data_IF_503832643920
#
_entry.id   IF_503832643920
#
_cell.length_a   1.000
_cell.length_b   1.000
_cell.length_c   1.000
_cell.angle_alpha   90.00
_cell.angle_beta   90.00
_cell.angle_gamma   90.00
#
_symmetry.space_group_name_H-M   'P 1'
#
loop_
_entity.id
_entity.type
_entity.pdbx_description
1 polymer ?
#
# COMPACT_ATOMS: atom_id res chain seq x y z
N UNK A 1 5.58 15.32 -7.09
CA UNK A 1 6.21 14.23 -7.27
C UNK A 1 7.06 14.52 -5.92
N UNK A 2 7.11 13.81 -4.34
CA UNK A 2 8.19 13.50 -3.57
C UNK A 2 9.37 13.14 -4.44
N UNK A 3 10.58 13.64 -3.89
CA UNK A 3 11.70 13.68 -4.20
C UNK A 3 12.28 11.90 -3.67
N UNK A 4 12.78 11.55 -4.76
CA UNK A 4 13.06 10.07 -4.01
C UNK A 4 14.02 9.85 -3.16
N UNK A 5 14.34 9.15 -2.39
CA UNK A 5 15.34 8.88 -1.68
C UNK A 5 16.57 8.59 -2.36
N UNK A 6 17.90 9.02 -1.68
CA UNK A 6 19.48 8.82 -2.43
C UNK A 6 19.37 7.36 -2.69
N UNK A 7 19.88 6.90 -3.36
CA UNK A 7 20.31 5.42 -3.48
C UNK A 7 21.90 5.71 -3.20
N UNK A 8 22.21 5.28 -2.20
CA UNK A 8 23.85 4.67 -1.99
C UNK A 8 24.36 3.06 -1.90
N UNK A 9 25.63 3.03 -1.89
CA UNK A 9 26.05 1.84 -2.28
C UNK A 9 27.23 1.06 -1.08
N UNK A 10 26.71 0.09 -0.37
CA UNK A 10 27.77 -0.21 0.58
C UNK A 10 28.76 -1.53 -0.14
N UNK A 11 29.95 -1.07 0.18
CA UNK A 11 30.84 -2.76 -0.09
C UNK A 11 31.06 -3.54 0.54
N UNK A 12 30.93 -4.53 0.59
CA UNK A 12 31.23 -6.05 1.31
C UNK A 12 32.38 -6.18 1.09
N UNK A 13 33.08 -7.23 2.68
CA UNK A 13 34.34 -7.90 2.20
C UNK A 13 34.64 -8.21 1.17
N UNK A 14 34.09 -8.91 0.24
CA UNK A 14 34.03 -9.95 -1.41
C UNK A 14 33.76 -8.99 -1.94
N UNK A 15 33.35 -7.49 -1.81
CA UNK A 15 33.58 -6.64 -2.94
C UNK A 15 32.32 -6.44 -3.43
N UNK A 16 31.33 -6.87 -3.21
CA UNK A 16 29.62 -6.91 -3.82
C UNK A 16 29.53 -5.60 -3.39
N UNK A 17 28.57 -4.73 -4.15
CA UNK A 17 27.77 -3.57 -3.67
C UNK A 17 26.52 -3.95 -3.79
N UNK A 18 25.93 -3.39 -2.38
CA UNK A 18 25.02 -3.28 -1.76
C UNK A 18 23.98 -1.89 -2.37
N UNK A 19 22.65 -2.17 -3.09
CA UNK A 19 22.16 -1.01 -3.17
C UNK A 19 21.47 -0.85 -1.68
N UNK A 20 21.44 0.75 -1.05
CA UNK A 20 20.31 1.33 -0.11
C UNK A 20 20.12 2.84 -0.42
N UNK A 21 18.95 3.01 0.64
CA UNK A 21 19.11 4.20 0.82
C UNK A 21 18.18 4.48 2.69
N UNK A 22 18.32 5.49 3.35
CA UNK A 22 17.98 5.98 4.20
C UNK A 22 16.86 6.82 4.55
N UNK A 23 16.00 7.09 5.21
CA UNK A 23 14.83 7.46 4.95
C UNK A 23 14.60 7.86 6.40
N UNK A 24 13.98 8.98 6.78
CA UNK A 24 13.48 9.51 8.27
C UNK A 24 15.15 9.84 9.16
N UNK A 25 14.81 10.50 10.41
CA UNK A 25 15.24 11.50 10.93
C UNK A 25 14.74 10.51 12.33
N UNK A 26 14.45 9.51 12.67
CA UNK A 26 13.59 9.09 14.13
C UNK A 26 15.01 8.59 14.78
N UNK A 27 14.79 8.27 16.09
CA UNK A 27 15.44 8.60 17.24
C UNK A 27 16.48 7.08 17.33
N UNK A 28 15.97 6.04 16.71
CA UNK A 28 16.92 4.68 16.57
C UNK A 28 16.39 4.07 14.89
N UNK A 29 17.21 3.26 14.62
CA UNK A 29 17.45 2.71 13.45
C UNK A 29 16.94 1.59 13.07
N UNK A 30 15.81 1.24 11.89
CA UNK A 30 15.09 0.31 11.65
C UNK A 30 15.46 -0.42 10.56
N UNK A 31 16.24 -1.58 10.21
CA UNK A 31 16.44 -1.92 8.83
C UNK A 31 15.59 -2.96 8.40
N UNK A 32 14.83 -2.64 7.21
CA UNK A 32 13.91 -3.79 6.81
C UNK A 32 14.86 -4.54 5.80
N UNK A 33 14.41 -5.82 6.20
CA UNK A 33 15.32 -7.01 5.61
C UNK A 33 13.88 -7.46 4.34
N UNK A 34 13.75 -7.62 3.08
CA UNK A 34 12.63 -7.62 2.41
C UNK A 34 12.31 -9.40 2.68
N UNK A 35 11.88 -9.14 1.85
CA UNK A 35 11.19 -11.01 1.13
C UNK A 35 11.62 -10.99 -0.01
N UNK A 36 11.39 -12.27 -1.03
CA UNK A 36 11.76 -12.58 -2.10
C UNK A 36 12.72 -11.55 -3.55
N UNK A 37 11.78 -10.66 -3.45
CA UNK A 37 11.99 -9.40 -3.89
C UNK A 37 12.28 -8.12 -3.49
N UNK A 38 13.12 -7.56 -4.00
CA UNK A 38 13.34 -5.94 -3.35
C UNK A 38 14.01 -5.11 -4.68
N UNK A 39 13.80 -3.75 -4.69
CA UNK A 39 14.11 -2.64 -5.34
C UNK A 39 13.81 -1.25 -4.63
N UNK A 40 15.09 -1.18 -4.28
CA UNK A 40 14.65 -0.02 -3.27
C UNK A 40 14.21 1.41 -4.04
N UNK A 41 14.39 1.60 -5.34
CA UNK A 41 13.70 2.70 -6.04
C UNK A 41 12.36 2.53 -6.26
N UNK A 42 12.17 1.08 -6.96
CA UNK A 42 10.85 0.93 -7.45
C UNK A 42 9.69 1.20 -6.80
N UNK A 43 10.70 0.55 -4.93
CA UNK A 43 9.28 0.26 -4.23
C UNK A 43 8.50 1.56 -3.33
N UNK A 44 9.18 3.29 -4.41
CA UNK A 44 8.36 4.17 -4.10
C UNK A 44 7.47 4.50 -5.42
N UNK A 45 7.46 3.73 -6.42
CA UNK A 45 6.57 4.09 -7.58
C UNK A 45 5.57 2.89 -7.33
N UNK A 46 5.56 2.53 -6.38
CA UNK A 46 4.02 1.56 -5.83
C UNK A 46 3.51 2.38 -4.32
N UNK A 47 2.34 3.09 -4.87
CA UNK A 47 1.78 3.57 -3.85
C UNK A 47 1.48 3.16 -2.54
N UNK A 48 1.18 2.26 -2.30
CA UNK A 48 1.07 1.28 -1.10
C UNK A 48 1.99 1.32 -0.49
N UNK A 49 3.10 0.91 -0.94
CA UNK A 49 4.30 0.36 -0.29
C UNK A 49 5.17 1.79 0.24
N UNK A 50 5.39 2.47 -0.75
CA UNK A 50 5.17 3.81 -0.07
C UNK A 50 4.92 4.86 0.60
N UNK A 51 3.77 4.56 0.89
CA UNK A 51 3.01 4.71 2.12
C UNK A 51 3.12 4.66 3.31
N UNK A 52 3.55 3.08 3.06
CA UNK A 52 4.25 2.09 4.68
C UNK A 52 5.27 2.23 4.57
N UNK A 53 6.61 2.69 3.81
CA UNK A 53 7.60 3.05 4.42
C UNK A 53 7.89 4.50 4.84
N UNK A 54 7.24 5.26 4.07
CA UNK A 54 6.73 6.75 5.27
C UNK A 54 6.62 6.42 6.65
N UNK A 55 5.35 5.88 6.63
CA UNK A 55 4.48 5.62 7.73
C UNK A 55 6.13 4.67 8.47
N UNK A 56 6.68 3.65 8.23
CA UNK A 56 7.76 3.35 9.23
C UNK A 56 9.03 3.94 9.32
N UNK A 57 8.98 5.40 8.62
CA UNK A 57 9.80 6.57 8.36
C UNK A 57 9.72 7.68 9.39
N UNK A 58 8.05 7.66 10.20
CA UNK A 58 7.65 8.62 10.14
C UNK A 58 8.21 8.60 11.80
N UNK A 59 8.37 7.23 12.88
CA UNK A 59 9.18 6.87 14.03
C UNK A 59 10.09 6.63 13.75
N UNK A 60 11.14 6.52 12.73
CA UNK A 60 12.23 5.44 12.93
C UNK A 60 13.66 6.28 11.86
N UNK A 61 15.13 5.85 11.85
CA UNK A 61 15.48 6.04 10.78
C UNK A 61 16.11 4.74 9.97
N UNK A 62 14.75 4.59 9.08
CA UNK A 62 14.43 3.34 7.93
C UNK A 62 15.63 3.20 7.15
N UNK A 63 16.13 1.91 7.49
CA UNK A 63 17.36 1.37 6.34
C UNK A 63 16.68 0.90 5.47
N UNK A 64 16.75 0.89 4.21
CA UNK A 64 15.84 -0.29 3.16
C UNK A 64 17.26 -0.84 2.31
N UNK A 65 17.45 -1.86 2.01
CA UNK A 65 18.56 -2.13 0.98
C UNK A 65 18.39 -3.28 -0.05
N UNK A 66 18.63 -3.36 -0.93
CA UNK A 66 18.51 -4.73 -2.12
C UNK A 66 19.81 -5.58 -1.91
N UNK A 67 19.69 -6.88 -1.28
CA UNK A 67 20.12 -7.91 -1.04
C UNK A 67 21.15 -8.07 -2.61
N UNK A 68 22.42 -8.61 -2.69
CA UNK A 68 22.74 -9.01 -3.66
C UNK A 68 22.19 -10.02 -3.78
N UNK A 69 22.10 -9.66 -5.96
CA UNK A 69 21.63 -10.62 -6.78
C UNK A 69 19.83 -10.01 -6.92
N UNK A 70 19.59 -9.07 -5.94
CA UNK A 70 18.25 -8.70 -5.98
C UNK A 70 18.47 -7.09 -6.66
N UNK A 71 17.44 -6.39 -6.98
CA UNK A 71 17.03 -5.02 -7.48
C UNK A 71 18.32 -4.11 -8.40
N UNK A 72 18.97 -3.28 -7.54
CA UNK A 72 20.17 -2.74 -7.86
C UNK A 72 21.20 -2.73 -7.30
N UNK A 73 21.58 -4.21 -6.29
CA UNK A 73 23.06 -4.46 -5.68
C UNK A 73 23.37 -5.62 -7.07
N UNK A 74 24.82 -5.63 -6.90
CA UNK A 74 25.27 -6.68 -7.97
C UNK A 74 25.05 -7.98 -8.06
N UNK A 75 24.76 -8.25 -9.22
CA UNK A 75 24.07 -9.27 -9.35
C UNK A 75 25.00 -11.03 -9.05
N UNK A 76 24.82 -11.75 -8.59
CA UNK A 76 25.61 -12.77 -8.32
C UNK A 76 25.82 -13.91 -8.87
N UNK A 77 26.38 -14.95 -8.89
CA UNK A 77 26.35 -16.33 -9.42
C UNK A 77 25.46 -17.21 -8.57
N UNK A 78 24.66 -17.73 -8.91
CA UNK A 78 24.29 -18.95 -8.12
C UNK A 78 23.65 -18.57 -6.73
N UNK A 79 23.01 -18.88 -5.48
CA UNK A 79 21.89 -18.34 -4.63
C UNK A 79 23.50 -17.97 -3.71
N UNK A 80 22.78 -16.72 -2.72
CA UNK A 80 23.85 -16.79 -1.65
C UNK A 80 23.48 -17.37 -0.59
N UNK A 81 24.58 -17.64 0.48
CA UNK A 81 24.19 -18.26 1.55
C UNK A 81 23.97 -17.29 2.39
N UNK A 82 23.58 -18.14 3.72
CA UNK A 82 23.10 -17.26 4.77
C UNK A 82 24.23 -15.98 5.53
N UNK A 83 25.60 -16.58 5.13
CA UNK A 83 26.31 -15.76 5.61
C UNK A 83 27.10 -14.74 4.90
N UNK A 84 26.26 -15.07 4.15
CA UNK A 84 27.24 -13.69 2.52
C UNK A 84 25.59 -12.79 2.86
N UNK A 85 24.64 -13.10 2.83
CA UNK A 85 23.22 -12.14 3.38
C UNK A 85 23.11 -11.44 4.67
N UNK A 86 24.07 -12.00 5.45
CA UNK A 86 24.73 -11.22 6.54
C UNK A 86 25.59 -10.21 6.59
N UNK A 87 26.14 -10.45 5.38
CA UNK A 87 27.38 -9.51 5.27
C UNK A 87 27.33 -8.41 4.45
N UNK A 88 26.03 -8.59 3.66
CA UNK A 88 25.35 -7.53 3.03
C UNK A 88 24.63 -6.25 4.00
N UNK A 89 23.95 -7.43 4.95
CA UNK A 89 23.51 -6.57 5.98
C UNK A 89 24.29 -5.76 6.97
N UNK A 90 25.58 -6.62 7.31
CA UNK A 90 26.94 -5.84 8.26
C UNK A 90 27.40 -4.29 7.36
N UNK A 91 27.82 -4.57 5.69
CA UNK A 91 27.90 -3.15 5.16
C UNK A 91 27.17 -2.36 4.79
N UNK A 92 26.01 -2.65 5.22
CA UNK A 92 24.60 -1.67 4.70
C UNK A 92 25.00 -0.63 6.27
N UNK A 93 24.93 -1.49 7.20
CA UNK A 93 24.39 -0.63 8.89
C UNK A 93 25.84 -0.14 8.76
N UNK A 94 27.12 -0.42 8.58
CA UNK A 94 28.25 -0.09 8.61
C UNK A 94 28.13 1.09 7.42
N UNK A 95 28.03 1.30 6.74
CA UNK A 95 27.86 2.33 5.48
C UNK A 95 26.86 3.76 5.81
N UNK A 96 25.69 3.02 6.47
CA UNK A 96 24.54 4.00 7.26
C UNK A 96 25.07 4.52 8.79
N UNK A 97 26.28 4.45 8.86
CA UNK A 97 26.16 4.84 10.24
C UNK A 97 25.64 3.98 11.50
N UNK A 98 25.16 2.14 11.24
CA UNK A 98 24.20 2.40 12.21
C UNK A 98 24.95 1.13 12.91
N UNK A 99 25.66 1.27 14.24
CA UNK A 99 26.12 0.98 15.38
C UNK A 99 25.14 -0.15 15.61
N UNK A 100 24.23 0.27 15.92
CA UNK A 100 22.82 -0.55 16.46
C UNK A 100 21.73 -1.05 15.72
N UNK A 101 20.92 -1.34 15.23
CA UNK A 101 19.41 -1.33 14.74
C UNK A 101 18.31 -2.09 15.00
N UNK A 102 17.12 -1.88 15.37
CA UNK A 102 16.28 -3.23 14.77
C UNK A 102 16.00 -3.50 13.73
N UNK A 103 15.42 -5.08 13.85
CA UNK A 103 15.81 -5.05 12.55
C UNK A 103 13.91 -6.21 12.03
N UNK A 104 13.45 -5.53 10.90
CA UNK A 104 12.16 -6.06 10.65
C UNK A 104 12.57 -6.71 9.40
N UNK A 105 12.34 -8.24 9.93
CA UNK A 105 12.61 -9.52 8.87
C UNK A 105 11.39 -10.18 8.16
N UNK A 106 11.14 -9.79 7.29
CA UNK A 106 9.73 -9.95 6.71
C UNK A 106 10.25 -11.73 5.49
N UNK A 107 9.07 -12.60 5.78
CA UNK A 107 9.25 -13.83 4.78
C UNK A 107 10.41 -14.08 4.95
N UNK A 108 11.06 -14.40 3.70
CA UNK A 108 12.22 -15.23 3.93
C UNK A 108 13.41 -14.17 4.22
N UNK A 109 13.47 -12.62 4.46
CA UNK A 109 14.56 -12.16 5.34
C UNK A 109 14.36 -12.11 6.29
N UNK A 110 13.36 -13.24 7.38
CA UNK A 110 13.34 -13.52 8.58
C UNK A 110 14.82 -14.83 9.05
N UNK A 111 14.91 -15.48 8.44
CA UNK A 111 16.30 -16.71 8.42
C UNK A 111 17.26 -15.99 8.49
N UNK A 112 17.63 -15.08 7.74
CA UNK A 112 18.46 -13.93 8.25
C UNK A 112 18.67 -13.39 9.03
N UNK A 113 17.59 -12.35 9.58
CA UNK A 113 17.30 -11.52 10.47
C UNK A 113 17.93 -12.44 12.10
N UNK A 114 17.23 -13.59 12.00
CA UNK A 114 17.27 -14.33 13.20
C UNK A 114 18.86 -14.77 13.65
N UNK A 115 19.37 -15.16 12.73
CA UNK A 115 20.85 -15.82 12.57
C UNK A 115 21.62 -14.76 12.83
N UNK A 116 21.30 -13.44 12.31
CA UNK A 116 22.27 -12.41 12.60
C UNK A 116 21.55 -11.53 14.15
N UNK A 117 20.77 -11.74 14.64
CA UNK A 117 20.21 -11.20 15.83
C UNK A 117 21.53 -12.75 16.94
N UNK A 118 21.11 -13.72 16.40
CA UNK A 118 21.66 -14.91 17.42
C UNK A 118 23.03 -14.36 17.40
N UNK A 119 23.68 -13.94 15.91
CA UNK A 119 25.41 -13.62 15.77
C UNK A 119 25.86 -12.94 16.72
N UNK A 120 25.41 -11.77 16.30
CA UNK A 120 25.63 -10.33 16.69
C UNK A 120 24.65 -9.17 17.75
N UNK A 121 24.21 -10.13 18.99
CA UNK A 121 23.07 -9.10 19.35
C UNK A 121 23.74 -8.38 19.96
N UNK A 122 24.99 -7.98 19.75
CA UNK A 122 25.07 -6.19 20.15
C UNK A 122 24.89 -5.40 19.36
N UNK A 123 24.63 -5.61 17.90
CA UNK A 123 24.17 -4.55 16.61
C UNK A 123 23.17 -4.64 16.65
N UNK A 124 21.86 -5.33 17.58
CA UNK A 124 20.33 -5.85 17.27
C UNK A 124 19.52 -5.35 18.25
N UNK A 125 19.26 -3.98 18.66
CA UNK A 125 18.32 -3.48 19.52
C UNK A 125 16.89 -4.02 19.94
N UNK A 126 16.17 -4.60 18.88
CA UNK A 126 15.07 -5.36 18.66
C UNK A 126 15.11 -6.35 17.36
N UNK A 127 14.38 -7.37 17.38
CA UNK A 127 13.65 -8.37 16.34
C UNK A 127 11.99 -8.41 16.32
N UNK A 128 11.86 -7.50 15.02
CA UNK A 128 10.57 -7.53 14.45
C UNK A 128 10.39 -8.70 13.14
N UNK A 129 9.66 -10.11 13.09
CA UNK A 129 9.47 -11.06 12.45
C UNK A 129 8.28 -11.04 11.67
N UNK A 130 7.89 -10.80 10.53
CA UNK A 130 6.91 -11.06 9.98
C UNK A 130 6.44 -11.68 8.88
N UNK A 131 5.52 -12.41 9.03
CA UNK A 131 5.19 -13.65 7.97
C UNK A 131 6.21 -14.26 7.29
N UNK A 132 6.96 -14.89 8.39
CA UNK A 132 8.50 -15.52 7.92
C UNK A 132 8.37 -16.90 8.86
N UNK A 133 9.71 -17.50 8.55
CA UNK A 133 9.24 -19.56 9.13
C UNK A 133 11.04 -19.55 9.72
N UNK A 134 11.22 -20.61 10.24
CA UNK A 134 12.65 -21.01 10.75
C UNK A 134 12.98 -22.47 9.51
N UNK A 135 12.06 -22.82 9.29
CA UNK A 135 12.45 -23.40 7.83
C UNK A 135 11.19 -23.70 7.10
N UNK A 136 11.51 -23.64 5.21
CA UNK A 136 10.18 -23.13 4.59
C UNK A 136 9.30 -24.78 4.11
N UNK A 137 10.52 -25.94 4.32
CA UNK A 137 10.33 -27.35 4.02
C UNK A 137 9.77 -28.33 5.04
N UNK A 138 9.28 -29.20 4.68
CA UNK A 138 8.57 -30.30 5.80
C UNK A 138 9.47 -31.02 6.67
N UNK A 139 9.90 -31.30 8.00
CA UNK A 139 11.02 -32.15 9.01
C UNK A 139 10.08 -32.43 9.65
N UNK A 140 10.60 -33.20 10.43
CA UNK A 140 10.28 -34.28 11.86
C UNK A 140 10.21 -32.77 12.91
N UNK A 141 8.74 -32.63 13.37
CA UNK A 141 8.06 -31.78 14.12
C UNK A 141 7.99 -30.11 13.87
N UNK A 142 7.95 -30.49 12.15
CA UNK A 142 7.95 -28.99 11.76
C UNK A 142 6.62 -29.84 10.17
N UNK A 143 5.08 -29.73 10.84
CA UNK A 143 4.52 -30.82 9.16
C UNK A 143 4.25 -29.74 8.59
N UNK A 144 3.91 -28.77 9.33
CA UNK A 144 3.45 -27.11 7.98
C UNK A 144 4.17 -26.67 7.13
N UNK A 145 5.20 -26.97 6.96
CA UNK A 145 6.46 -26.59 5.40
C UNK A 145 5.66 -26.88 4.68
N UNK A 146 6.36 -26.45 2.94
CA UNK A 146 6.12 -27.47 2.21
C UNK A 146 6.48 -28.64 1.77
N UNK A 147 5.86 -30.02 1.50
CA UNK A 147 6.73 -30.68 0.89
C UNK A 147 7.19 -30.59 -0.08
N UNK A 148 8.71 -31.15 -0.14
CA UNK A 148 9.99 -30.82 -1.12
C UNK A 148 9.29 -30.91 -2.73
N UNK A 149 8.53 -31.78 -3.08
CA UNK A 149 7.93 -31.87 -4.16
C UNK A 149 6.68 -30.87 -4.66
N UNK A 150 5.76 -30.68 -3.32
CA UNK A 150 5.36 -29.14 -3.38
C UNK A 150 5.78 -28.48 -3.79
N UNK A 151 7.11 -27.80 -3.38
CA UNK A 151 7.96 -27.08 -3.23
C UNK A 151 8.33 -26.66 -4.49
N UNK A 152 9.13 -27.68 -5.50
CA UNK A 152 9.43 -27.79 -6.38
C UNK A 152 8.77 -27.36 -7.60
N UNK A 153 7.53 -28.17 -7.59
CA UNK A 153 6.12 -27.66 -8.43
C UNK A 153 5.58 -26.10 -8.03
N UNK A 154 6.17 -25.52 -7.12
CA UNK A 154 5.78 -24.24 -7.11
C UNK A 154 6.63 -23.39 -7.62
N UNK A 155 8.28 -23.54 -8.07
CA UNK A 155 9.04 -22.88 -8.57
C UNK A 155 9.28 -22.90 -9.57
N UNK A 156 9.10 -24.29 -10.35
CA UNK A 156 8.71 -24.63 -11.44
C UNK A 156 8.03 -23.73 -12.30
N UNK A 157 6.42 -23.87 -11.39
CA UNK A 157 5.62 -23.13 -12.02
C UNK A 157 5.43 -21.82 -12.65
N UNK A 158 6.21 -21.31 -11.48
CA UNK A 158 6.39 -19.57 -11.01
C UNK A 158 7.40 -19.27 -12.24
N UNK A 159 8.79 -19.94 -12.60
CA UNK A 159 9.44 -19.89 -13.69
C UNK A 159 8.85 -20.14 -15.00
N UNK A 160 8.03 -21.40 -14.83
CA UNK A 160 7.64 -21.25 -16.43
C UNK A 160 6.31 -19.99 -16.63
N UNK A 161 5.99 -19.34 -15.49
CA UNK A 161 4.96 -18.30 -15.53
C UNK A 161 5.78 -16.94 -15.37
N UNK A 162 6.89 -16.59 -15.54
CA UNK A 162 7.73 -15.49 -15.02
C UNK A 162 7.43 -14.27 -15.89
N UNK A 163 6.80 -13.49 -14.90
CA UNK A 163 6.34 -12.35 -16.01
C UNK A 163 5.12 -12.16 -15.67
N UNK A 164 4.19 -13.59 -15.61
CA UNK A 164 2.74 -13.32 -15.33
C UNK A 164 2.13 -12.31 -13.96
N UNK A 165 0.96 -12.50 -13.94
CA UNK A 165 0.29 -12.11 -12.64
C UNK A 165 -0.03 -12.22 -11.86
N UNK A 166 -0.20 -13.80 -11.86
CA UNK A 166 -0.36 -15.01 -11.23
C UNK A 166 -0.13 -15.08 -9.67
N UNK A 167 1.39 -14.42 -9.50
CA UNK A 167 1.47 -14.23 -8.15
C UNK A 167 0.69 -13.40 -7.22
N UNK A 168 0.42 -12.66 -7.43
CA UNK A 168 -1.04 -11.89 -6.43
C UNK A 168 -2.09 -13.06 -6.23
N UNK A 169 -2.66 -13.46 -6.86
CA UNK A 169 -3.21 -15.06 -6.63
C UNK A 169 -3.13 -15.34 -4.75
N UNK A 170 -1.69 -15.81 -5.24
CA UNK A 170 -1.52 -16.37 -3.63
C UNK A 170 -0.13 -15.59 -2.62
N UNK A 171 0.10 -14.23 -3.02
CA UNK A 171 0.39 -13.19 -1.63
C UNK A 171 -0.49 -12.01 -1.52
N UNK A 172 -1.09 -11.70 -2.35
CA UNK A 172 -2.50 -10.82 -2.03
C UNK A 172 -3.60 -11.43 -2.89
N UNK A 173 -4.04 -11.78 -2.36
CA UNK A 173 -5.85 -12.68 -2.41
C UNK A 173 -6.67 -11.37 -2.41
N UNK A 174 -6.73 -10.29 -1.43
CA UNK A 174 -7.89 -9.51 -1.70
C UNK A 174 -7.38 -8.52 -2.64
N UNK A 175 -6.39 -8.34 -3.70
CA UNK A 175 -6.29 -7.53 -4.82
C UNK A 175 -6.16 -8.40 -5.86
N UNK A 176 -6.69 -9.83 -5.55
CA UNK A 176 -6.40 -10.53 -6.86
C UNK A 176 -7.73 -10.25 -7.94
N UNK A 177 -8.40 -9.27 -7.84
CA UNK A 177 -9.59 -8.61 -8.84
C UNK A 177 -9.01 -7.45 -10.01
N UNK A 178 -8.02 -6.59 -8.64
CA UNK A 178 -7.48 -5.46 -9.47
C UNK A 178 -6.32 -5.48 -10.45
N UNK A 179 -6.53 -5.37 -11.56
CA UNK A 179 -6.23 -5.83 -12.84
C UNK A 179 -4.85 -4.68 -12.97
N UNK A 180 -5.26 -3.70 -12.21
CA UNK A 180 -3.93 -2.21 -12.61
C UNK A 180 -2.84 -2.70 -11.62
N UNK A 181 -3.17 -3.69 -10.37
CA UNK A 181 -1.97 -4.02 -9.16
C UNK A 181 -1.91 -5.11 -9.53
N UNK A 182 -1.99 -6.34 -9.90
CA UNK A 182 -1.35 -6.99 -11.26
C UNK A 182 -0.81 -6.84 -11.91
N UNK A 183 -0.97 -6.01 -13.13
CA UNK A 183 0.01 -5.64 -13.80
C UNK A 183 1.20 -4.43 -13.08
N UNK A 184 1.39 -3.57 -12.32
CA UNK A 184 2.34 -3.02 -11.70
C UNK A 184 3.38 -4.12 -10.95
N UNK A 185 2.56 -5.08 -10.16
CA UNK A 185 3.38 -6.27 -9.19
C UNK A 185 4.16 -7.10 -10.66
N UNK A 186 3.30 -7.32 -11.25
CA UNK A 186 4.22 -7.92 -12.88
C UNK A 186 5.29 -7.47 -13.27
N UNK A 187 5.13 -6.56 -13.08
CA UNK A 187 6.79 -5.41 -13.88
C UNK A 187 7.17 -5.18 -12.78
N UNK A 188 6.81 -4.93 -11.29
CA UNK A 188 7.81 -4.86 -10.39
C UNK A 188 8.81 -6.48 -10.35
N UNK A 189 8.52 -7.57 -10.04
CA UNK A 189 8.69 -8.51 -9.85
C UNK A 189 10.09 -9.07 -11.16
N UNK A 190 9.74 -8.72 -12.25
CA UNK A 190 10.43 -8.72 -13.45
C UNK A 190 11.63 -7.29 -14.29
N UNK A 191 11.75 -6.50 -12.79
CA UNK A 191 12.68 -5.42 -13.06
C UNK A 191 13.33 -5.90 -11.69
N UNK A 192 13.50 -6.45 -10.63
CA UNK A 192 13.69 -6.17 -9.14
C UNK A 192 14.55 -7.82 -9.36
N UNK A 193 14.21 -8.61 -10.26
CA UNK A 193 15.07 -9.71 -10.24
C UNK A 193 14.40 -10.68 -11.15
N UNK A 194 15.47 -11.72 -11.27
CA UNK A 194 15.14 -12.85 -12.82
C UNK A 194 14.78 -14.51 -12.49
N UNK A 195 14.13 -15.19 -13.71
CA UNK A 195 13.35 -16.24 -13.09
C UNK A 195 14.66 -17.51 -12.70
N UNK A 196 16.09 -17.08 -13.05
CA UNK A 196 17.08 -17.87 -12.83
C UNK A 196 17.38 -17.66 -11.19
N UNK A 197 17.36 -16.16 -11.17
CA UNK A 197 17.91 -15.70 -9.44
C UNK A 197 16.56 -16.00 -8.12
N UNK A 198 15.51 -15.54 -8.49
CA UNK A 198 14.68 -16.47 -8.35
C UNK A 198 14.35 -18.19 -8.08
N UNK A 199 14.43 -18.70 -9.16
CA UNK A 199 15.09 -20.37 -8.77
C UNK A 199 16.05 -20.54 -7.32
N UNK A 200 17.12 -20.21 -7.61
CA UNK A 200 18.46 -20.09 -6.75
C UNK A 200 17.95 -20.14 -5.49
N UNK A 201 17.28 -18.89 -5.68
CA UNK A 201 16.98 -18.29 -4.00
C UNK A 201 16.05 -19.31 -3.55
N UNK A 202 14.78 -19.51 -3.89
CA UNK A 202 14.04 -20.46 -3.45
C UNK A 202 14.97 -21.96 -3.39
N UNK A 203 15.19 -22.16 -3.97
CA UNK A 203 16.39 -23.51 -4.18
C UNK A 203 17.25 -23.69 -2.58
N UNK A 204 17.84 -22.21 -2.15
CA UNK A 204 18.61 -21.99 -1.06
C UNK A 204 17.90 -22.30 -0.02
N UNK A 205 16.27 -21.47 -0.18
CA UNK A 205 15.24 -21.11 0.97
C UNK A 205 14.60 -22.46 1.52
N UNK A 206 14.70 -23.58 0.20
CA UNK A 206 14.08 -24.80 0.65
C UNK A 206 15.46 -25.70 2.07
N UNK A 207 16.45 -25.54 1.45
CA UNK A 207 17.65 -26.26 2.40
C UNK A 207 17.46 -25.40 3.54
N UNK A 208 17.68 -24.19 3.50
CA UNK A 208 17.53 -23.28 4.73
C UNK A 208 16.75 -23.82 6.28
N UNK A 209 17.11 -23.94 7.05
CA UNK A 209 16.70 -24.34 8.40
C UNK A 209 17.71 -23.52 9.58
N UNK A 210 17.06 -22.80 10.12
CA UNK A 210 17.42 -21.99 11.50
C UNK A 210 16.45 -22.21 12.99
N UNK A 211 15.75 -23.79 12.85
CA UNK A 211 15.40 -23.79 13.69
C UNK A 211 16.01 -24.40 15.26
N UNK A 212 17.62 -24.69 15.16
CA UNK A 212 18.66 -24.34 16.46
C UNK A 212 18.83 -23.13 16.69
N UNK A 213 18.94 -22.16 15.77
CA UNK A 213 19.62 -21.05 15.98
C UNK A 213 18.56 -20.22 16.97
N UNK A 214 16.96 -20.34 17.01
CA UNK A 214 16.36 -19.92 18.09
C UNK A 214 16.34 -19.70 19.34
N UNK A 215 16.60 -20.59 20.22
CA UNK A 215 16.76 -20.73 21.21
C UNK A 215 18.02 -19.83 22.00
N UNK A 216 18.73 -19.89 20.54
CA UNK A 216 20.10 -18.54 20.76
C UNK A 216 19.37 -16.89 21.12
N UNK A 217 18.84 -16.64 20.42
CA UNK A 217 18.35 -15.43 20.33
C UNK A 217 18.00 -14.88 21.58
N UNK A 218 18.55 -14.12 22.03
CA UNK A 218 18.43 -12.75 23.15
C UNK A 218 17.64 -11.36 23.03
N UNK A 219 17.91 -11.05 21.72
CA UNK A 219 16.92 -9.76 21.85
C UNK A 219 15.57 -9.77 21.40
N UNK A 220 14.71 -8.59 22.30
CA UNK A 220 13.60 -8.33 22.30
C UNK A 220 12.98 -8.69 21.16
N UNK A 221 11.88 -9.63 21.12
CA UNK A 221 11.52 -10.31 19.63
C UNK A 221 9.58 -9.95 19.69
N UNK A 222 9.39 -9.63 18.32
CA UNK A 222 8.13 -9.51 18.14
C UNK A 222 7.71 -10.44 16.92
N UNK A 223 6.57 -11.43 17.01
CA UNK A 223 6.41 -11.75 15.99
C UNK A 223 5.22 -11.51 15.84
N UNK A 224 4.93 -11.30 14.50
CA UNK A 224 3.64 -10.90 13.75
C UNK A 224 3.37 -11.79 12.72
N UNK A 225 2.02 -12.19 12.53
CA UNK A 225 1.25 -13.22 11.22
C UNK A 225 0.08 -12.89 11.17
N UNK A 226 -0.24 -13.12 9.68
CA UNK A 226 -2.18 -12.81 9.24
C UNK A 226 -2.37 -14.68 9.64
N UNK A 227 -3.61 -13.81 10.01
CA UNK A 227 -4.21 -15.70 10.38
C UNK A 227 -4.29 -16.63 9.36
N UNK A 228 -4.68 -16.11 7.76
CA UNK A 228 -4.87 -17.28 6.82
C UNK A 228 -3.86 -16.86 5.54
N UNK A 229 -2.87 -16.47 5.88
CA UNK A 229 -1.25 -16.05 5.19
C UNK A 229 -1.22 -17.69 4.25
N UNK A 230 -1.04 -17.46 3.11
CA UNK A 230 -1.44 -18.48 2.35
C UNK A 230 -0.08 -19.15 2.09
N UNK A 231 0.97 -18.11 1.43
CA UNK A 231 2.45 -18.60 1.08
C UNK A 231 3.43 -19.31 2.43
N UNK A 232 2.95 -18.44 3.89
CA UNK A 232 3.78 -19.09 5.01
C UNK A 232 2.40 -19.17 6.11
N UNK A 233 2.08 -19.92 6.23
CA UNK A 233 1.28 -20.67 7.49
C UNK A 233 1.33 -20.00 8.45
N UNK A 234 0.25 -19.64 9.27
CA UNK A 234 0.41 -19.09 10.57
C UNK A 234 1.33 -19.78 11.61
N UNK A 235 1.25 -21.20 11.52
CA UNK A 235 1.90 -22.02 12.56
C UNK A 235 3.15 -21.27 12.42
N UNK A 236 3.79 -21.37 11.03
CA UNK A 236 5.50 -20.66 11.39
C UNK A 236 6.11 -19.83 12.04
N UNK A 237 4.95 -18.37 12.56
CA UNK A 237 4.75 -17.40 13.40
C UNK A 237 4.45 -18.21 14.85
N UNK A 238 3.95 -18.76 15.12
CA UNK A 238 4.11 -19.87 16.54
C UNK A 238 4.50 -20.47 17.31
N UNK A 239 5.39 -21.16 15.84
CA UNK A 239 6.44 -22.34 16.19
C UNK A 239 7.57 -20.94 16.84
N UNK A 240 7.66 -20.27 15.66
CA UNK A 240 8.89 -19.29 15.96
C UNK A 240 8.99 -18.10 17.72
N UNK A 241 7.35 -18.08 17.68
CA UNK A 241 7.15 -17.62 19.76
C UNK A 241 7.59 -18.66 20.10
N UNK A 242 6.70 -19.68 20.05
CA UNK A 242 7.57 -20.69 20.98
C UNK A 242 8.83 -20.87 21.24
N UNK A 243 9.95 -20.82 20.25
CA UNK A 243 11.19 -21.46 20.85
C UNK A 243 12.04 -20.30 20.72
N UNK A 244 11.69 -18.94 20.31
CA UNK A 244 12.67 -17.84 20.99
C UNK A 244 12.16 -17.30 22.19
N UNK A 245 13.04 -17.62 23.44
CA UNK A 245 12.94 -17.38 24.52
C UNK A 245 12.41 -15.73 24.78
N UNK A 246 11.08 -15.16 25.47
CA UNK A 246 10.67 -14.38 25.45
C UNK A 246 9.75 -13.62 24.11
N UNK A 247 9.76 -14.35 23.28
CA UNK A 247 9.27 -13.44 22.05
C UNK A 247 7.68 -13.16 22.46
N UNK A 248 7.06 -12.04 21.57
CA UNK A 248 5.59 -11.72 21.77
C UNK A 248 4.84 -12.55 20.22
N UNK A 249 4.31 -13.23 20.38
CA UNK A 249 3.04 -13.22 19.37
C UNK A 249 1.84 -12.34 18.84
N UNK A 250 1.72 -11.57 17.99
CA UNK A 250 0.53 -10.95 17.44
C UNK A 250 -0.29 -11.55 16.13
N UNK A 251 -1.46 -11.99 15.93
CA UNK A 251 -2.18 -13.19 14.76
C UNK A 251 -3.09 -11.75 14.82
N UNK A 252 -2.30 -11.07 13.45
CA UNK A 252 -2.89 -10.18 12.69
C UNK A 252 -4.40 -10.69 11.55
N UNK A 253 -5.66 -10.15 11.56
CA UNK A 253 -6.29 -10.71 10.57
C UNK A 253 -6.32 -10.79 8.88
N UNK A 254 -6.50 -11.29 8.27
CA UNK A 254 -6.24 -11.64 7.13
C UNK A 254 -5.35 -12.56 6.14
N UNK A 255 -5.80 -12.69 4.99
CA UNK A 255 -4.94 -13.63 4.11
C UNK A 255 -4.14 -13.21 2.93
N UNK A 256 -3.47 -11.74 3.02
CA UNK A 256 -2.27 -11.10 2.14
C UNK A 256 -1.03 -11.31 3.01
N UNK A 257 -0.46 -11.68 2.20
CA UNK A 257 1.05 -11.85 2.73
C UNK A 257 2.04 -10.99 2.56
N UNK A 258 1.77 -10.00 1.56
CA UNK A 258 2.25 -8.30 1.34
C UNK A 258 2.22 -7.86 2.99
N UNK A 259 2.72 -7.34 3.65
CA UNK A 259 2.83 -6.43 4.91
C UNK A 259 1.74 -5.12 4.72
N UNK A 260 2.33 -4.47 3.67
CA UNK A 260 1.70 -3.37 3.22
C UNK A 260 0.21 -3.35 2.80
N UNK A 261 -0.44 -4.36 2.62
CA UNK A 261 -2.10 -4.71 2.25
C UNK A 261 -2.52 -4.99 3.62
N UNK A 262 -4.01 -4.64 3.00
CA UNK A 262 -5.09 -4.82 4.50
C UNK A 262 -5.07 -3.57 5.23
N UNK A 263 -5.21 -4.16 6.83
CA UNK A 263 -4.85 -3.64 8.05
C UNK A 263 -3.75 -3.09 8.41
N UNK A 264 -2.57 -2.00 7.30
CA UNK A 264 -1.28 -1.63 7.79
C UNK A 264 -1.67 -1.09 9.62
N UNK A 265 -2.35 -0.35 10.05
CA UNK A 265 -2.66 0.63 11.17
C UNK A 265 -1.96 -0.20 12.26
N UNK A 266 -3.07 -1.33 12.19
CA UNK A 266 -2.38 -2.40 13.21
C UNK A 266 -1.14 -3.12 13.18
N UNK A 267 -0.21 -3.40 12.02
CA UNK A 267 1.08 -4.31 11.99
C UNK A 267 1.91 -2.71 12.34
N UNK A 268 1.35 -1.34 11.77
CA UNK A 268 2.31 -0.49 12.54
C UNK A 268 2.71 -0.05 13.93
N UNK A 269 0.84 0.14 14.12
CA UNK A 269 0.94 -0.03 15.84
C UNK A 269 1.47 -0.96 16.65
N UNK A 270 1.53 -2.22 16.41
CA UNK A 270 2.45 -2.70 17.05
C UNK A 270 4.06 -3.18 16.91
N UNK A 271 4.25 -2.75 15.65
CA UNK A 271 5.67 -2.36 15.28
C UNK A 271 5.88 -1.43 16.62
N UNK A 272 5.52 -0.33 15.96
CA UNK A 272 5.68 1.10 17.35
C UNK A 272 5.86 0.91 18.46
N UNK A 273 4.88 0.55 19.01
CA UNK A 273 4.64 -0.01 20.72
C UNK A 273 5.66 -0.78 20.89
N UNK A 274 6.35 -2.16 20.12
CA UNK A 274 6.64 -2.79 20.29
C UNK A 274 8.33 -2.13 20.53
N UNK A 275 8.81 -1.44 19.85
CA UNK A 275 10.16 -0.53 19.47
C UNK A 275 10.63 0.55 20.30
N UNK A 276 9.30 1.53 20.55
CA UNK A 276 9.35 2.74 21.12
C UNK A 276 8.90 2.54 23.09
N UNK A 277 7.53 1.86 22.78
CA UNK A 277 6.95 1.61 24.42
C UNK A 277 6.02 2.29 24.04
N UNK A 278 5.46 2.95 22.56
CA UNK A 278 4.19 3.85 22.34
C UNK A 278 3.51 3.71 21.10
N UNK A 279 1.88 3.69 21.30
CA UNK A 279 1.81 3.39 20.07
C UNK A 279 0.78 4.87 19.97
N UNK A 280 1.49 5.11 18.80
CA UNK A 280 0.90 6.69 18.09
C UNK A 280 -0.26 5.78 17.22
N UNK A 281 -1.54 6.47 17.52
CA UNK A 281 -1.77 6.42 16.38
C UNK A 281 -1.82 6.85 15.30
N UNK A 282 -1.83 6.33 14.30
CA UNK A 282 -1.36 6.75 13.02
C UNK A 282 -2.64 7.47 12.45
N UNK A 283 -3.16 8.42 12.55
CA UNK A 283 -4.02 9.20 12.45
C UNK A 283 -3.87 9.40 10.84
N UNK A 284 -4.60 8.66 9.54
CA UNK A 284 -4.57 8.78 8.89
C UNK A 284 -4.66 10.13 8.67
N UNK A 285 -4.26 11.00 7.45
CA UNK A 285 -4.03 12.10 7.42
C UNK A 285 -6.08 12.50 7.44
N UNK A 286 -6.74 12.15 8.06
CA UNK A 286 -8.18 12.91 8.05
C UNK A 286 -8.73 13.95 7.95
N UNK A 287 -9.02 15.01 7.44
CA UNK A 287 -9.65 16.14 7.27
C UNK A 287 -11.14 16.24 6.41
N UNK A 288 -11.68 17.28 7.46
CA UNK A 288 -13.12 17.35 7.17
C UNK A 288 -12.78 18.19 5.42
N UNK A 289 -13.46 17.24 5.08
CA UNK A 289 -13.08 17.79 3.20
C UNK A 289 -14.83 17.83 2.63
N UNK A 290 -15.30 18.89 1.26
CA UNK A 290 -16.00 18.68 0.55
C UNK A 290 -15.77 17.89 -0.48
N UNK A 291 -16.31 16.56 -0.79
CA UNK A 291 -16.33 15.64 -1.84
C UNK A 291 -17.29 16.08 -2.94
N UNK A 292 -16.59 16.56 -4.30
CA UNK A 292 -17.95 16.73 -5.47
C UNK A 292 -17.21 15.21 -6.04
N UNK A 293 -18.79 14.65 -6.61
CA UNK A 293 -18.18 13.36 -7.49
C UNK A 293 -19.54 14.16 -8.81
N UNK A 294 -18.81 13.91 -10.24
CA UNK A 294 -19.27 14.52 -11.81
C UNK A 294 -19.51 13.67 -12.29
N UNK A 295 -20.44 13.16 -13.26
CA UNK A 295 -20.58 11.84 -14.50
C UNK A 295 -21.48 12.82 -15.49
N UNK A 296 -20.71 12.33 -16.69
CA UNK A 296 -21.83 12.91 -17.92
C UNK A 296 -22.91 11.95 -18.30
N UNK A 297 -24.27 13.01 -18.11
CA UNK A 297 -25.38 11.87 -18.27
C UNK A 297 -25.44 11.03 -19.94
N UNK A 298 -25.53 10.25 -20.42
CA UNK A 298 -25.62 9.38 -20.78
C UNK A 298 -24.54 9.09 -21.86
N UNK A 299 -23.26 9.05 -21.18
CA UNK A 299 -21.83 8.58 -21.33
C UNK A 299 -22.00 7.61 -22.30
N UNK A 300 -22.53 6.41 -22.20
CA UNK A 300 -22.18 5.13 -23.19
C UNK A 300 -23.13 5.65 -24.61
N UNK A 301 -24.61 5.82 -24.49
CA UNK A 301 -25.31 6.09 -25.38
C UNK A 301 -24.35 7.05 -26.20
N UNK A 302 -23.87 8.15 -25.65
CA UNK A 302 -23.41 9.01 -26.55
C UNK A 302 -22.01 8.41 -27.61
N UNK A 303 -21.38 7.89 -26.16
CA UNK A 303 -20.18 6.84 -27.08
C UNK A 303 -19.98 6.28 -28.15
N UNK A 304 -21.29 5.76 -28.13
CA UNK A 304 -21.94 4.60 -29.37
C UNK A 304 -22.25 5.23 -30.49
N UNK A 305 -23.33 6.43 -30.39
CA UNK A 305 -23.48 7.17 -30.89
C UNK A 305 -22.52 8.38 -32.24
N UNK A 306 -21.55 9.37 -31.41
CA UNK A 306 -19.86 9.59 -31.53
C UNK A 306 -19.29 9.04 -32.44
N UNK A 307 -18.87 7.90 -31.91
CA UNK A 307 -17.47 6.97 -32.25
C UNK A 307 -16.49 7.46 -31.60
N UNK A 308 -15.32 6.59 -31.48
CA UNK A 308 -14.33 6.57 -29.92
C UNK A 308 -13.37 7.84 -30.69
N UNK A 309 -13.30 8.40 -31.62
CA UNK A 309 -12.47 9.41 -32.00
C UNK A 309 -13.53 10.89 -31.65
N UNK A 310 -14.82 10.95 -31.73
CA UNK A 310 -14.88 12.23 -31.21
C UNK A 310 -15.62 12.60 -29.78
N UNK A 311 -16.05 11.02 -29.22
CA UNK A 311 -15.87 10.78 -27.64
C UNK A 311 -14.74 10.96 -26.92
N UNK A 312 -13.45 11.02 -27.31
CA UNK A 312 -12.46 11.29 -27.13
C UNK A 312 -12.11 12.86 -26.58
N UNK A 313 -12.34 13.35 -27.55
CA UNK A 313 -12.81 15.16 -27.93
C UNK A 313 -13.47 15.28 -26.69
N UNK A 314 -14.88 15.14 -26.78
CA UNK A 314 -15.97 15.33 -25.43
C UNK A 314 -14.89 14.87 -24.30
N UNK A 315 -14.54 13.93 -23.72
CA UNK A 315 -13.95 13.50 -22.78
C UNK A 315 -12.18 14.86 -22.36
N UNK A 316 -12.13 14.81 -23.19
CA UNK A 316 -11.16 15.76 -23.64
C UNK A 316 -11.38 17.32 -23.16
N UNK A 317 -12.54 17.77 -23.63
CA UNK A 317 -13.20 19.19 -23.39
C UNK A 317 -13.45 18.95 -21.85
N UNK A 318 -14.28 17.55 -21.14
CA UNK A 318 -14.66 17.84 -20.03
C UNK A 318 -13.27 17.87 -19.23
N UNK A 319 -12.48 17.22 -19.21
CA UNK A 319 -11.14 16.97 -18.08
C UNK A 319 -11.00 18.93 -18.32
N UNK A 320 -10.46 19.04 -19.23
CA UNK A 320 -9.91 20.48 -19.48
C UNK A 320 -10.80 21.42 -18.25
N UNK A 321 -12.44 21.62 -18.81
CA UNK A 321 -13.37 22.43 -18.20
C UNK A 321 -13.62 21.72 -16.41
N UNK A 322 -13.49 20.82 -16.27
CA UNK A 322 -13.12 20.76 -14.93
C UNK A 322 -12.27 20.73 -14.51
N UNK A 323 -10.99 20.67 -14.50
CA UNK A 323 -9.70 21.18 -13.85
C UNK A 323 -9.60 22.76 -14.15
N UNK A 324 -9.71 23.63 -14.76
CA UNK A 324 -10.09 25.19 -14.73
C UNK A 324 -11.05 25.28 -13.63
N UNK A 325 -12.40 24.66 -13.54
CA UNK A 325 -12.75 25.28 -12.20
C UNK A 325 -12.93 25.00 -11.10
N UNK A 326 -12.22 23.57 -10.94
CA UNK A 326 -11.69 23.07 -9.61
C UNK A 326 -10.69 24.02 -9.19
N UNK A 327 -10.10 24.30 -10.20
CA UNK A 327 -8.82 25.25 -10.01
C UNK A 327 -9.67 26.92 -9.08
N UNK A 328 -9.85 27.26 -10.12
CA UNK A 328 -10.52 28.51 -10.01
C UNK A 328 -11.64 28.56 -9.25
N UNK A 329 -12.13 27.61 -7.87
CA UNK A 329 -12.79 27.85 -6.88
C UNK A 329 -11.90 26.94 -6.01
N UNK A 330 -10.60 26.89 -5.98
CA UNK A 330 -9.37 26.50 -5.09
C UNK A 330 -9.98 24.80 -4.62
N UNK A 331 -10.09 24.16 -5.50
CA UNK A 331 -10.33 23.13 -4.94
C UNK A 331 -8.69 22.21 -5.80
N UNK A 332 -9.05 20.63 -5.44
CA UNK A 332 -8.25 19.72 -5.90
C UNK A 332 -9.04 18.63 -6.36
N UNK A 333 -8.64 18.61 -8.15
CA UNK A 333 -9.06 17.06 -8.98
C UNK A 333 -8.29 15.77 -8.00
N UNK A 334 -8.98 15.17 -7.84
CA UNK A 334 -8.50 13.69 -7.88
C UNK A 334 -8.05 12.69 -8.37
N UNK A 335 -8.96 12.59 -9.67
CA UNK A 335 -9.01 11.92 -10.12
C UNK A 335 -9.77 11.91 -11.36
N UNK A 336 -9.64 11.43 -12.43
CA UNK A 336 -10.84 11.04 -13.60
C UNK A 336 -11.50 9.70 -13.41
N UNK A 337 -12.80 9.69 -13.69
CA UNK A 337 -13.36 8.02 -13.97
C UNK A 337 -13.74 7.62 -15.07
N UNK A 338 -13.49 8.74 -16.56
CA UNK A 338 -13.43 8.11 -17.73
C UNK A 338 -14.66 9.35 -18.05
N UNK A 339 -16.24 9.44 -17.71
CA UNK A 339 -17.13 10.27 -17.95
C UNK A 339 -17.78 11.05 -16.80
N UNK A 340 -16.12 11.12 -15.99
CA UNK A 340 -16.60 11.96 -14.56
C UNK A 340 -15.48 12.14 -13.78
N UNK A 341 -15.37 13.05 -12.70
CA UNK A 341 -14.45 13.58 -11.70
C UNK A 341 -14.93 13.57 -10.62
N UNK A 342 -13.78 13.31 -9.63
CA UNK A 342 -13.83 13.33 -8.56
C UNK A 342 -12.85 14.56 -7.88
N UNK A 343 -13.21 15.68 -7.21
CA UNK A 343 -12.55 16.88 -6.57
C UNK A 343 -13.26 16.93 -5.02
N UNK A 344 -11.81 17.65 -4.44
CA UNK A 344 -12.15 17.96 -2.94
C UNK A 344 -11.95 19.18 -2.62
N UNK A 345 -12.63 19.86 -1.70
CA UNK A 345 -12.84 21.45 -1.05
C UNK A 345 -12.04 21.50 -0.03
N UNK A 346 -11.89 22.53 0.47
CA UNK A 346 -12.01 23.08 2.14
C UNK A 346 -13.52 23.66 2.62
N UNK A 347 -14.48 23.79 1.33
CA UNK A 347 -15.58 24.65 2.02
C UNK A 347 -16.89 24.21 1.35
N UNK A 348 -17.70 23.99 1.56
CA UNK A 348 -19.05 23.14 0.97
C UNK A 348 -19.67 24.58 0.03
N UNK A 349 -19.51 26.04 0.29
CA UNK A 349 -19.56 26.46 -0.60
C UNK A 349 -19.27 26.72 -1.86
N UNK A 350 -17.89 27.30 -2.02
CA UNK A 350 -17.14 26.54 -2.55
C UNK A 350 -17.44 25.34 -3.63
N UNK A 351 -17.36 24.04 -3.05
CA UNK A 351 -17.73 23.22 -4.17
C UNK A 351 -19.13 22.85 -4.67
N UNK A 352 -19.97 23.77 -4.06
CA UNK A 352 -21.36 24.06 -4.60
C UNK A 352 -21.37 25.09 -5.86
N UNK A 353 -20.79 26.33 -6.12
CA UNK A 353 -20.52 27.04 -6.70
C UNK A 353 -19.38 26.72 -8.09
N UNK A 354 -18.51 25.79 -7.74
CA UNK A 354 -17.45 24.90 -8.80
C UNK A 354 -18.52 23.67 -9.65
N UNK A 355 -19.97 22.99 -9.16
CA UNK A 355 -20.29 22.25 -9.59
C UNK A 355 -21.53 22.96 -10.30
N UNK A 356 -22.16 24.36 -9.85
CA UNK A 356 -22.71 25.04 -11.26
C UNK A 356 -22.15 25.69 -12.08
N UNK A 357 -21.38 26.55 -11.85
CA UNK A 357 -19.82 27.09 -12.87
C UNK A 357 -19.54 25.82 -13.64
N UNK A 358 -19.11 24.62 -13.70
CA UNK A 358 -18.92 23.38 -14.63
C UNK A 358 -20.15 22.83 -14.74
N UNK A 359 -21.07 22.48 -14.68
CA UNK A 359 -22.61 22.11 -15.50
C UNK A 359 -22.67 23.54 -16.09
N UNK A 360 -22.83 24.97 -16.13
CA UNK A 360 -23.06 25.70 -17.06
C UNK A 360 -21.79 25.69 -17.90
N UNK A 361 -20.67 25.71 -17.85
CA UNK A 361 -19.55 25.52 -18.96
C UNK A 361 -20.19 23.86 -20.06
N UNK A 362 -20.21 23.26 -19.20
CA UNK A 362 -20.28 21.84 -20.29
C UNK A 362 -21.49 21.84 -20.59
N UNK A 363 -22.22 22.54 -20.35
CA UNK A 363 -24.22 22.60 -20.96
C UNK A 363 -23.86 23.33 -22.15
N UNK A 364 -22.82 24.80 -22.49
CA UNK A 364 -22.82 25.36 -23.40
C UNK A 364 -21.10 24.47 -24.45
N UNK A 365 -21.11 23.86 -23.87
CA UNK A 365 -20.28 22.07 -24.68
C UNK A 365 -21.65 21.27 -25.22
N UNK A 366 -23.06 21.67 -25.01
CA UNK A 366 -23.34 20.65 -25.13
C UNK A 366 -23.46 18.94 -24.50
N UNK A 367 -22.47 19.33 -23.38
CA UNK A 367 -22.62 18.40 -22.48
C UNK A 367 -23.47 18.43 -20.99
N UNK A 368 -24.00 17.32 -21.02
CA UNK A 368 -25.08 17.54 -19.63
C UNK A 368 -24.28 16.24 -18.56
N UNK A 369 -23.89 17.53 -17.23
CA UNK A 369 -23.69 16.45 -16.20
C UNK A 369 -24.85 16.16 -14.90
N UNK A 370 -24.68 15.30 -14.12
CA UNK A 370 -25.32 15.61 -12.74
C UNK A 370 -23.63 15.40 -12.05
N UNK A 371 -24.02 16.13 -10.25
CA UNK A 371 -23.40 16.58 -9.35
C UNK A 371 -23.50 15.95 -8.42
N UNK A 372 -22.37 15.33 -7.61
CA UNK A 372 -23.18 14.84 -6.11
C UNK A 372 -21.98 15.62 -5.38
N UNK A 373 -22.64 16.27 -3.73
CA UNK A 373 -21.34 16.65 -2.98
C UNK A 373 -22.34 16.16 -1.50
N UNK A 374 -21.30 15.56 -0.52
CA UNK A 374 -21.10 15.57 0.70
C UNK A 374 -19.70 15.80 1.23
N UNK A 375 -20.05 16.84 2.84
CA UNK A 375 -18.91 17.08 3.46
C UNK A 375 -19.19 16.07 4.85
N UNK A 376 -17.83 15.16 5.14
CA UNK A 376 -17.23 14.79 5.73
C UNK A 376 -15.89 14.57 6.10
N UNK A 377 -15.41 13.51 7.39
CA UNK A 377 -13.82 13.33 7.29
C UNK A 377 -13.55 12.33 6.39
N UNK A 378 -12.96 12.43 5.27
CA UNK A 378 -12.08 11.40 4.26
C UNK A 378 -10.50 11.60 4.66
N UNK A 379 -10.20 9.97 4.42
CA UNK A 379 -8.77 10.28 4.53
C UNK A 379 -7.81 10.53 3.08
N UNK A 380 -6.72 11.14 3.44
CA UNK A 380 -6.09 11.49 1.94
C UNK A 380 -4.88 10.63 2.13
N UNK A 381 -4.85 9.96 1.21
CA UNK A 381 -4.09 9.14 0.02
C UNK A 381 -2.92 9.72 -1.13
N UNK A 382 -1.83 9.49 -1.25
CA UNK A 382 -0.77 10.37 -1.97
C UNK A 382 -1.70 11.11 -2.96
N UNK A 383 -2.40 10.25 -3.82
CA UNK A 383 -2.96 10.65 -4.82
C UNK A 383 -4.44 10.09 -5.08
N UNK A 384 -4.91 9.95 -3.93
CA UNK A 384 -6.24 9.32 -4.23
C UNK A 384 -6.75 9.88 -2.36
N UNK A 385 -8.23 9.77 -2.40
CA UNK A 385 -8.96 9.98 -1.34
C UNK A 385 -9.97 8.64 -0.72
N UNK A 386 -9.96 7.86 0.51
CA UNK A 386 -10.84 7.21 0.85
C UNK A 386 -11.41 7.77 2.08
N UNK A 387 -12.95 6.70 3.03
CA UNK A 387 -13.04 7.06 4.05
C UNK A 387 -14.77 6.89 3.54
N UNK A 388 -15.69 6.82 4.53
CA UNK A 388 -17.15 6.41 4.47
C UNK A 388 -17.64 8.11 4.06
N UNK A 389 -17.17 9.37 4.01
CA UNK A 389 -17.36 10.66 3.55
C UNK A 389 -17.76 10.21 1.87
N UNK A 390 -16.67 9.70 1.27
CA UNK A 390 -16.14 9.65 -0.15
C UNK A 390 -17.39 8.72 -0.72
N UNK A 391 -17.88 7.64 -0.16
CA UNK A 391 -18.42 6.59 -0.69
C UNK A 391 -20.08 7.80 -0.28
N UNK A 392 -20.21 8.44 0.71
CA UNK A 392 -21.66 8.80 0.59
C UNK A 392 -21.68 9.61 -0.48
N UNK A 393 -20.75 10.68 -0.85
CA UNK A 393 -20.29 11.72 -1.75
C UNK A 393 -20.71 10.94 -3.37
N UNK A 394 -20.13 10.09 -3.57
CA UNK A 394 -20.04 8.84 -4.82
C UNK A 394 -21.77 8.61 -4.41
N UNK A 395 -23.15 8.06 -3.70
CA UNK A 395 -23.75 7.78 -3.80
C UNK A 395 -24.69 8.31 -3.97
N UNK A 396 -24.76 10.00 -3.03
CA UNK A 396 -25.26 10.88 -3.55
C UNK A 396 -25.70 11.32 -5.10
N UNK A 397 -24.48 11.42 -5.32
CA UNK A 397 -23.69 11.54 -7.20
C UNK A 397 -25.01 10.70 -7.91
N UNK A 398 -25.12 9.29 -7.79
CA UNK A 398 -25.69 8.49 -8.36
C UNK A 398 -27.36 8.53 -8.30
N UNK A 399 -27.76 9.22 -7.40
CA UNK A 399 -29.32 9.59 -6.98
C UNK A 399 -29.52 10.76 -8.13
N UNK A 400 -28.31 11.16 -8.37
CA UNK A 400 -28.81 13.21 -8.98
C UNK A 400 -29.37 12.88 -10.45
N UNK A 401 -30.57 13.38 -10.45
CA UNK A 401 -31.31 13.87 -11.75
C UNK A 401 -30.45 14.61 -12.96
N UNK A 402 -30.71 14.31 -14.41
CA UNK A 402 -29.94 15.30 -15.63
C UNK A 402 -29.97 16.78 -15.17
N UNK A 403 -28.90 16.86 -15.63
CA UNK A 403 -28.92 18.93 -14.92
C UNK A 403 -28.83 19.28 -13.76
N UNK A 404 -28.55 18.55 -12.86
CA UNK A 404 -28.82 18.76 -11.27
C UNK A 404 -27.47 18.91 -10.79
N UNK A 405 -27.43 19.14 -9.20
CA UNK A 405 -26.17 19.35 -8.22
C UNK A 405 -27.09 18.52 -6.89
N UNK A 406 -26.95 17.64 -6.67
CA UNK A 406 -27.52 17.38 -5.01
C UNK A 406 -26.49 17.12 -4.06
N UNK A 407 -26.95 17.85 -3.04
CA UNK A 407 -26.10 17.77 -1.78
C UNK A 407 -26.73 16.97 -0.42
N UNK A 408 -25.69 16.29 0.31
CA UNK A 408 -26.40 15.96 1.68
C UNK A 408 -26.96 17.22 2.75
N UNK A 409 -27.54 16.84 3.44
CA UNK A 409 -28.07 17.62 4.65
C UNK A 409 -26.82 18.01 5.74
N UNK A 410 -25.78 18.00 5.44
CA UNK A 410 -24.66 18.29 6.35
C UNK A 410 -24.13 19.90 5.45
N UNK A 411 -23.73 19.23 4.18
CA UNK A 411 -23.38 20.48 3.18
C UNK A 411 -24.34 21.71 2.92
N UNK A 412 -25.81 21.42 3.37
CA UNK A 412 -26.85 22.49 3.32
C UNK A 412 -26.46 23.51 4.78
N UNK A 413 -26.47 22.43 5.85
CA UNK A 413 -26.20 23.26 7.34
C UNK A 413 -24.87 23.73 7.27
N UNK A 414 -23.78 23.69 6.81
CA UNK A 414 -22.31 23.86 7.06
C UNK A 414 -22.53 25.36 6.13
N UNK A 415 -23.40 25.55 4.82
CA UNK A 415 -23.64 26.53 3.79
C UNK A 415 -24.41 27.70 4.38
N UNK A 416 -25.00 28.05 5.78
CA UNK A 416 -26.26 28.10 6.43
C UNK A 416 -25.76 29.82 6.39
N UNK A 417 -26.40 30.93 5.54
CA UNK A 417 -25.98 32.06 5.31
C UNK A 417 -24.94 32.36 4.32
N UNK A 418 -24.58 31.75 3.17
CA UNK A 418 -24.06 31.85 2.31
C UNK A 418 -24.90 32.22 0.90
N UNK A 419 -26.24 32.67 1.48
CA UNK A 419 -27.09 32.98 0.08
C UNK A 419 -27.78 31.59 -1.07
N UNK A 420 -26.66 30.66 -0.94
CA UNK A 420 -27.34 29.59 -1.39
C UNK A 420 -28.68 28.99 -1.12
N UNK A 421 -29.83 28.91 -1.87
CA UNK A 421 -31.24 28.00 -1.58
C UNK A 421 -30.91 26.37 -2.25
N UNK A 422 -32.07 25.53 -1.70
CA UNK A 422 -32.18 24.40 -1.69
C UNK A 422 -33.80 24.30 -1.72
N UNK A 423 -34.00 22.91 -2.48
CA UNK A 423 -35.07 22.38 -3.03
C UNK A 423 -34.87 20.57 -2.22
N UNK A 424 -35.80 20.62 -1.60
CA UNK A 424 -35.81 19.04 -0.59
C UNK A 424 -36.34 18.23 -1.58
N UNK A 425 -35.25 17.20 -1.58
CA UNK A 425 -35.63 16.21 -2.50
C UNK A 425 -36.16 14.53 -1.67
N UNK A 426 -36.22 14.87 0.24
CA UNK A 426 -37.10 13.62 0.63
C UNK A 426 -35.27 12.74 1.39
N UNK A 427 -36.04 11.88 1.78
CA UNK A 427 -35.53 11.00 2.67
C UNK A 427 -34.67 9.89 1.93
N UNK A 428 -33.35 9.11 1.60
CA UNK A 428 -32.86 7.67 0.98
C UNK A 428 -32.22 7.31 1.61
N UNK A 429 -32.41 6.19 1.06
CA UNK A 429 -31.07 5.43 1.55
C UNK A 429 -30.17 5.20 0.45
N UNK A 430 -28.71 5.13 1.04
CA UNK A 430 -27.69 4.70 0.48
C UNK A 430 -27.54 3.20 0.27
N UNK A 431 -27.10 2.71 -0.51
CA UNK A 431 -26.58 1.81 -0.86
C UNK A 431 -25.10 0.96 -0.15
N UNK A 432 -25.22 0.66 1.46
CA UNK A 432 -23.65 0.02 1.79
C UNK A 432 -23.46 1.63 2.69
N UNK A 433 -24.59 2.34 3.14
CA UNK A 433 -24.43 3.28 4.32
C UNK A 433 -25.65 3.26 4.95
N UNK A 434 -25.54 3.19 6.64
CA UNK A 434 -26.41 3.11 7.36
C UNK A 434 -27.26 4.29 7.81
N UNK A 435 -28.57 4.36 7.95
CA UNK A 435 -29.48 5.14 8.00
C UNK A 435 -30.09 5.86 6.85
N UNK A 436 -31.17 7.17 6.95
CA UNK A 436 -31.57 7.55 5.98
C UNK A 436 -30.93 8.76 5.71
N UNK A 437 -30.85 9.24 4.89
CA UNK A 437 -29.64 10.69 4.14
C UNK A 437 -31.03 11.34 3.47
N UNK A 438 -31.24 12.58 4.37
CA UNK A 438 -32.15 13.68 2.99
C UNK A 438 -31.21 14.69 2.43
N UNK A 439 -31.62 14.65 1.34
CA UNK A 439 -31.22 15.43 0.23
C UNK A 439 -31.82 16.66 -0.27
N UNK A 440 -30.76 17.83 -1.08
CA UNK A 440 -31.59 18.55 -1.47
C UNK A 440 -30.60 18.58 -2.55
N UNK A 441 -31.25 19.87 -3.44
CA UNK A 441 -30.94 19.92 -4.65
C UNK A 441 -30.50 21.20 -4.16
N UNK A 442 -29.51 21.89 -5.08
CA UNK A 442 -29.50 23.23 -5.51
C UNK A 442 -30.34 23.90 -6.21
N UNK A 443 -30.90 25.12 -5.76
CA UNK A 443 -32.11 25.78 -6.53
C UNK A 443 -31.83 26.76 -7.07
N UNK A 444 -30.47 27.84 -6.40
CA UNK A 444 -29.86 28.92 -6.46
C UNK A 444 -28.67 29.87 -5.79
N UNK A 445 -27.97 30.53 -6.25
CA UNK A 445 -26.37 30.99 -5.62
C UNK A 445 -26.76 31.83 -5.55
#
# INVERSE_FOLDING_TARGET
MAELPETRYATTVDGVHVAYQVVGDGAFDLVLVTGYVSHVELSWDEPEVADFLRALASFSRLILFDRRGLGLSDPVQGAPTIEDRMQDLRAVMDAAGSERAALLGVSEGGPMSMVFAATYPERVSALVLYGTFARLTQAEGYPWGYSPEAFSRLIDGKVAAWGGDDTVDFFAPSLAQDADFRRRWAAFERRATSPGAYRALMEMNAETDVRDVLPSIRVPTLVLHKSDDIPIRIENGRYLSEHIGGARFVELAGADHFFWIGDTDEFLGEVEEFLTGRRSVHERDRVLATVLFTDIVGSTERATHLGDAAWGRVLDQHDRLTRREVDRWRGRVIKSTGDGAVATFDGPARAIRCAAALRQALRDEQVTIRAGLHTGEIELRADDIAGIGVHIAARVEALVRSDEVLVTKTVTDLVAGSGITFADRGLHDLKGVSGGWQLFAVAGL
#
